data_IF_036712914179
#
_entry.id   IF_036712914179
#
_cell.length_a   1.000
_cell.length_b   1.000
_cell.length_c   1.000
_cell.angle_alpha   90.00
_cell.angle_beta   90.00
_cell.angle_gamma   90.00
#
_symmetry.space_group_name_H-M   'P 1'
#
loop_
_entity.id
_entity.type
_entity.pdbx_description
1 polymer ?
#
# COMPACT_ATOMS: atom_id res chain seq x y z
N UNK A 1 -6.27 -9.16 -9.67
CA UNK A 1 -5.92 -10.62 -9.27
C UNK A 1 -5.89 -10.86 -7.84
N UNK A 2 -6.55 -11.30 -6.87
CA UNK A 2 -6.74 -10.72 -5.46
C UNK A 2 -5.38 -11.46 -5.00
N UNK A 3 -5.01 -10.64 -3.81
CA UNK A 3 -3.76 -11.24 -2.99
C UNK A 3 -4.58 -11.59 -1.70
N UNK A 4 -4.41 -12.58 -1.10
CA UNK A 4 -4.56 -12.91 0.56
C UNK A 4 -3.68 -12.55 1.36
N UNK A 5 -4.20 -12.30 2.91
CA UNK A 5 -3.07 -12.11 4.08
C UNK A 5 -3.64 -13.39 4.92
N UNK A 6 -3.11 -14.59 5.48
CA UNK A 6 -3.36 -15.17 6.76
C UNK A 6 -2.47 -14.55 8.23
N UNK A 7 -3.59 -14.59 9.16
CA UNK A 7 -3.10 -14.14 10.42
C UNK A 7 -3.33 -15.16 11.47
N UNK A 8 -2.29 -15.72 12.33
CA UNK A 8 -2.44 -16.84 12.81
C UNK A 8 -2.22 -16.27 14.15
N UNK A 9 -3.33 -16.15 15.41
CA UNK A 9 -2.90 -15.48 16.73
C UNK A 9 -3.34 -16.33 17.32
N UNK A 10 -2.53 -16.73 18.75
CA UNK A 10 -2.74 -16.93 19.84
C UNK A 10 -4.19 -16.93 20.72
N UNK A 11 -4.62 -17.41 21.15
CA UNK A 11 -5.29 -17.60 22.39
C UNK A 11 -5.47 -16.28 23.21
N UNK A 12 -4.47 -15.91 23.89
CA UNK A 12 -3.77 -14.60 24.90
C UNK A 12 -4.02 -13.65 23.74
N UNK A 13 -3.21 -13.67 22.54
CA UNK A 13 -3.62 -12.42 21.56
C UNK A 13 -4.46 -12.23 21.54
N UNK A 14 -5.54 -13.13 20.77
CA UNK A 14 -6.90 -12.78 20.39
C UNK A 14 -7.24 -12.13 21.33
N UNK A 15 -8.04 -12.53 22.82
CA UNK A 15 -8.21 -12.67 23.94
C UNK A 15 -7.77 -11.00 23.89
N UNK A 16 -7.07 -10.70 24.00
CA UNK A 16 -6.33 -8.93 23.84
C UNK A 16 -6.60 -8.52 23.25
N UNK A 17 -7.26 -8.65 21.97
CA UNK A 17 -8.00 -7.80 20.85
C UNK A 17 -9.35 -7.39 21.56
N UNK A 18 -10.21 -8.51 21.66
CA UNK A 18 -11.45 -8.50 22.15
C UNK A 18 -11.75 -7.74 23.41
N UNK A 19 -10.51 -7.31 24.24
CA UNK A 19 -10.66 -5.93 25.30
C UNK A 19 -10.70 -4.52 25.03
N UNK A 20 -10.59 -4.32 23.42
CA UNK A 20 -10.56 -3.52 22.81
C UNK A 20 -11.80 -3.03 21.73
N UNK A 21 -11.66 -4.45 20.84
CA UNK A 21 -12.06 -4.28 19.52
C UNK A 21 -13.45 -5.10 19.65
N UNK A 22 -14.15 -4.73 19.25
CA UNK A 22 -15.62 -5.43 19.25
C UNK A 22 -15.83 -6.29 18.22
N UNK A 23 -14.98 -6.79 17.01
CA UNK A 23 -14.78 -7.84 16.04
C UNK A 23 -13.51 -7.74 16.00
N UNK A 24 -12.96 -8.41 16.45
CA UNK A 24 -11.34 -8.40 16.09
C UNK A 24 -10.70 -8.80 14.10
N UNK A 25 -11.64 -9.49 13.63
CA UNK A 25 -11.05 -9.97 12.01
C UNK A 25 -11.96 -9.13 11.15
N UNK A 26 -13.11 -8.47 11.39
CA UNK A 26 -13.22 -6.68 10.71
C UNK A 26 -12.94 -5.83 10.85
N UNK A 27 -12.50 -5.98 12.34
CA UNK A 27 -11.45 -4.65 12.37
C UNK A 27 -9.93 -4.97 11.45
N UNK A 28 -9.20 -5.96 11.58
CA UNK A 28 -7.95 -6.20 10.79
C UNK A 28 -8.15 -6.10 8.96
N UNK A 29 -9.49 -6.73 8.74
CA UNK A 29 -9.58 -6.26 7.38
C UNK A 29 -9.95 -5.00 6.83
N UNK A 30 -10.97 -4.47 7.48
CA UNK A 30 -10.95 -2.95 7.41
C UNK A 30 -9.95 -2.05 7.57
N UNK A 31 -9.08 -2.08 8.39
CA UNK A 31 -7.96 -1.45 8.49
C UNK A 31 -6.87 -1.95 7.25
N UNK A 32 -6.84 -3.39 6.94
CA UNK A 32 -6.22 -3.15 5.77
C UNK A 32 -6.95 -2.82 4.51
N UNK A 33 -7.61 -2.63 4.52
CA UNK A 33 -8.33 -2.09 2.89
C UNK A 33 -8.29 -0.22 3.16
N UNK A 34 -8.81 0.14 4.28
CA UNK A 34 -8.70 1.45 4.29
C UNK A 34 -6.92 2.19 3.65
N UNK A 35 -6.14 1.10 4.88
CA UNK A 35 -4.78 1.57 4.46
C UNK A 35 -4.09 1.64 2.72
N UNK A 36 -5.01 0.31 2.28
CA UNK A 36 -4.80 0.06 0.85
C UNK A 36 -5.16 0.71 0.50
N UNK A 37 -6.27 1.93 0.35
CA UNK A 37 -6.54 2.70 -0.25
C UNK A 37 -6.22 4.51 -0.18
N UNK A 38 -5.39 4.57 0.80
CA UNK A 38 -4.95 5.84 1.29
C UNK A 38 -3.40 5.07 0.36
N UNK A 39 -2.63 4.23 0.42
CA UNK A 39 -1.09 4.44 -0.19
C UNK A 39 -1.82 4.47 -2.02
N UNK A 40 -2.99 4.01 -2.62
CA UNK A 40 -3.54 3.79 -3.49
C UNK A 40 -3.72 5.87 -4.10
N UNK A 41 -3.83 6.13 -3.38
CA UNK A 41 -4.49 7.62 -3.30
C UNK A 41 -3.18 8.30 -3.26
N UNK A 42 -1.73 8.04 -2.62
CA UNK A 42 -0.66 8.64 -2.72
C UNK A 42 0.29 8.65 -4.01
N UNK A 43 -0.38 7.39 -4.67
CA UNK A 43 0.34 6.34 -5.57
C UNK A 43 -0.27 7.51 -6.98
N UNK A 44 -1.20 7.61 -7.19
CA UNK A 44 -2.12 7.95 -8.42
C UNK A 44 -1.83 9.53 -7.99
N UNK A 45 -1.36 9.96 -6.90
CA UNK A 45 -1.42 11.60 -6.31
C UNK A 45 0.16 12.07 -6.80
N UNK A 46 1.10 11.24 -7.19
CA UNK A 46 2.57 11.14 -7.46
C UNK A 46 2.53 10.99 -9.07
N UNK A 47 1.88 9.73 -9.44
CA UNK A 47 2.37 9.46 -10.81
C UNK A 47 1.11 10.86 -11.94
N UNK A 48 -0.13 11.21 -11.55
CA UNK A 48 -0.76 12.61 -12.18
C UNK A 48 0.45 13.34 -11.94
N UNK A 49 0.89 13.97 -10.71
CA UNK A 49 1.95 15.48 -10.60
C UNK A 49 3.33 14.86 -11.77
N UNK A 50 3.68 13.55 -11.78
CA UNK A 50 4.74 13.39 -12.52
C UNK A 50 4.60 13.20 -14.13
N UNK A 51 3.46 12.93 -14.60
CA UNK A 51 2.77 12.86 -15.30
C UNK A 51 2.08 14.38 -16.35
N UNK A 52 1.53 15.00 -15.31
CA UNK A 52 1.59 16.77 -15.81
C UNK A 52 2.45 17.67 -16.16
N UNK A 53 3.48 17.38 -14.65
CA UNK A 53 4.94 17.89 -15.43
C UNK A 53 5.92 17.94 -16.69
N UNK A 54 5.43 16.48 -16.96
CA UNK A 54 6.65 15.97 -18.36
C UNK A 54 5.41 15.82 -19.48
N UNK A 55 4.61 16.18 -19.58
CA UNK A 55 3.35 15.91 -20.41
C UNK A 55 3.35 14.13 -21.29
N UNK A 56 3.26 13.50 -19.97
CA UNK A 56 2.72 11.93 -20.20
C UNK A 56 1.39 11.71 -19.75
N UNK A 57 1.03 11.08 -21.08
CA UNK A 57 -1.01 10.60 -20.71
C UNK A 57 -0.83 9.97 -19.76
N UNK A 58 -1.74 10.07 -18.75
CA UNK A 58 -2.45 9.43 -17.58
C UNK A 58 -3.39 8.26 -18.34
N UNK A 59 -2.74 7.36 -17.62
CA UNK A 59 -3.89 6.07 -18.25
C UNK A 59 -4.97 5.79 -17.16
N UNK A 60 -5.80 5.25 -17.95
CA UNK A 60 -7.53 5.70 -17.36
C UNK A 60 -7.67 4.22 -15.94
N UNK A 61 -8.43 4.62 -14.99
CA UNK A 61 -8.60 3.58 -14.49
C UNK A 61 -7.39 3.61 -13.15
N UNK A 62 -7.48 2.94 -11.68
CA UNK A 62 -6.94 3.15 -11.07
C UNK A 62 -5.90 2.11 -10.85
N UNK A 63 -6.30 0.55 -11.24
CA UNK A 63 -5.19 -0.29 -11.80
C UNK A 63 -3.82 -0.03 -12.49
N UNK A 64 -4.59 0.68 -13.62
CA UNK A 64 -3.55 0.94 -14.56
C UNK A 64 -2.88 2.16 -14.42
N UNK A 65 -3.28 3.25 -13.27
CA UNK A 65 -2.22 4.09 -12.90
C UNK A 65 -1.39 4.19 -11.98
N UNK A 66 -1.76 2.77 -10.88
CA UNK A 66 -0.78 2.31 -10.06
C UNK A 66 0.20 1.35 -10.92
N UNK A 67 0.06 1.11 -11.83
CA UNK A 67 0.95 -0.10 -12.72
C UNK A 67 2.06 0.99 -13.39
N UNK A 68 1.25 2.05 -14.27
CA UNK A 68 2.01 3.08 -14.72
C UNK A 68 3.04 3.75 -14.30
N UNK A 69 2.79 3.99 -12.15
CA UNK A 69 3.49 4.48 -11.70
C UNK A 69 4.51 4.13 -11.48
N UNK A 70 4.55 2.64 -11.09
CA UNK A 70 5.55 1.86 -10.77
C UNK A 70 6.77 1.69 -12.16
N UNK A 71 6.03 1.61 -13.31
CA UNK A 71 6.84 1.06 -14.69
C UNK A 71 7.60 2.53 -14.83
N UNK A 72 7.26 3.83 -14.77
CA UNK A 72 7.94 4.88 -14.63
C UNK A 72 8.52 5.21 -13.77
N UNK A 73 9.26 4.30 -12.98
CA UNK A 73 9.63 4.60 -12.00
C UNK A 73 9.45 5.75 -10.79
N UNK A 74 8.19 6.24 -11.20
CA UNK A 74 7.61 7.59 -10.03
C UNK A 74 7.73 6.63 -8.67
N UNK A 75 7.09 5.69 -8.33
CA UNK A 75 7.22 5.20 -6.88
C UNK A 75 7.95 3.53 -7.06
N UNK A 76 8.39 3.45 -5.96
CA UNK A 76 9.15 2.04 -5.67
C UNK A 76 8.37 1.66 -4.55
N UNK A 77 8.93 0.51 -4.01
CA UNK A 77 8.06 -0.36 -2.76
C UNK A 77 9.05 0.03 -1.63
N UNK A 78 8.14 0.31 -0.79
CA UNK A 78 9.07 0.34 0.74
C UNK A 78 9.75 -0.68 1.03
N UNK A 79 10.06 -1.71 0.05
CA UNK A 79 11.48 -2.61 0.55
C UNK A 79 12.30 -1.84 -0.15
N UNK A 80 12.45 -1.47 -1.53
CA UNK A 80 13.12 -0.77 -2.70
C UNK A 80 13.77 0.41 -1.71
N UNK A 81 12.91 1.26 -1.23
CA UNK A 81 13.06 2.20 -0.85
C UNK A 81 14.31 1.80 0.56
N UNK A 82 13.96 1.10 1.20
CA UNK A 82 14.70 0.88 2.59
C UNK A 82 16.16 0.08 2.52
N UNK A 83 16.25 -0.56 1.63
CA UNK A 83 17.24 -1.03 0.68
C UNK A 83 17.87 -0.32 0.02
N UNK A 84 17.53 0.35 -0.56
CA UNK A 84 18.63 1.80 -1.31
C UNK A 84 19.03 2.44 -0.37
N UNK A 85 18.65 3.38 0.85
CA UNK A 85 18.98 3.53 1.85
C UNK A 85 20.01 3.45 2.96
N UNK A 86 20.05 1.98 2.74
CA UNK A 86 20.95 1.18 3.81
C UNK A 86 21.99 1.17 2.91
N UNK A 87 21.98 1.05 1.31
CA UNK A 87 23.21 0.64 0.87
C UNK A 87 24.08 2.40 0.65
N UNK A 88 23.57 3.71 0.73
CA UNK A 88 23.78 4.63 0.24
C UNK A 88 24.75 4.71 1.84
N UNK A 89 24.60 4.51 3.24
CA UNK A 89 25.23 4.58 4.09
C UNK A 89 26.49 3.62 4.30
N UNK A 90 26.51 2.74 3.49
CA UNK A 90 28.32 2.24 3.72
C UNK A 90 29.04 2.65 2.42
#
# INVERSE_FOLDING_TARGET
MAKEIKITLTDSEYKSLEYDIYAPETWVENFTKVKSGKCKDQIITKLTAHCNANSIQIAVGEDAQITQAYDLKVVETAKEKTDAAEKSTL
#
